data_IF_825632836007
#
_entry.id   IF_825632836007
#
_cell.length_a   1.000
_cell.length_b   1.000
_cell.length_c   1.000
_cell.angle_alpha   90.00
_cell.angle_beta   90.00
_cell.angle_gamma   90.00
#
_symmetry.space_group_name_H-M   'P 1'
#
loop_
_entity.id
_entity.type
_entity.pdbx_description
1 polymer ?
#
# COMPACT_ATOMS: atom_id res chain seq x y z
N UNK A 1 16.00 -16.06 -5.94
CA UNK A 1 15.68 -17.04 -6.04
C UNK A 1 14.84 -17.08 -5.05
N UNK A 2 13.04 -16.83 -6.26
CA UNK A 2 11.99 -16.74 -5.15
C UNK A 2 11.61 -18.05 -4.40
N UNK A 3 11.88 -17.45 -3.16
CA UNK A 3 11.19 -18.48 -2.00
C UNK A 3 10.22 -19.22 -2.18
N UNK A 4 9.89 -20.87 -2.23
CA UNK A 4 8.73 -21.42 -2.09
C UNK A 4 7.39 -20.86 -1.05
N UNK A 5 7.53 -20.10 -0.19
CA UNK A 5 6.65 -19.62 0.34
C UNK A 5 6.27 -18.33 0.67
N UNK A 6 6.31 -17.65 -0.68
CA UNK A 6 5.96 -15.82 -0.49
C UNK A 6 4.36 -16.02 -0.11
N UNK A 7 4.70 -15.51 1.41
CA UNK A 7 3.34 -15.14 2.37
C UNK A 7 2.48 -14.89 1.25
N UNK A 8 2.37 -13.47 0.30
CA UNK A 8 1.71 -12.57 -0.32
C UNK A 8 0.89 -13.24 -1.25
N UNK A 9 1.68 -14.35 -2.25
CA UNK A 9 1.15 -15.15 -2.88
C UNK A 9 0.45 -16.05 -2.55
N UNK A 10 0.53 -17.21 -1.47
CA UNK A 10 -0.38 -17.62 -0.81
C UNK A 10 -1.61 -17.25 -0.04
N UNK A 11 -1.33 -16.44 0.33
CA UNK A 11 -2.72 -15.53 0.79
C UNK A 11 -3.68 -15.27 -0.07
N UNK A 12 -2.85 -14.62 -1.28
CA UNK A 12 -3.82 -14.28 -2.23
C UNK A 12 -4.65 -15.82 -2.94
N UNK A 13 -3.73 -16.66 -3.03
CA UNK A 13 -4.49 -17.73 -4.09
C UNK A 13 -5.34 -18.65 -2.53
N UNK A 14 -5.02 -18.44 -2.11
CA UNK A 14 -6.20 -19.08 -0.68
C UNK A 14 -7.70 -18.02 -0.68
N UNK A 15 -7.57 -16.46 -0.60
CA UNK A 15 -8.50 -15.79 -0.98
C UNK A 15 -9.07 -15.74 -2.14
N UNK A 16 -8.60 -16.20 -3.54
CA UNK A 16 -9.19 -16.04 -4.42
C UNK A 16 -9.84 -17.67 -4.43
N UNK A 17 -9.63 -18.47 -3.82
CA UNK A 17 -9.48 -19.58 -3.58
C UNK A 17 -11.50 -19.77 -2.83
N UNK A 18 -11.34 -18.58 -2.13
CA UNK A 18 -12.97 -17.94 -0.98
C UNK A 18 -13.88 -17.83 -1.95
N UNK A 19 -13.26 -16.88 -3.01
CA UNK A 19 -13.54 -15.75 -4.17
C UNK A 19 -14.80 -14.86 -3.26
N UNK A 20 -15.14 -14.97 -2.00
CA UNK A 20 -16.60 -13.75 -1.35
C UNK A 20 -15.86 -13.02 -0.38
N UNK A 21 -15.99 -11.97 -0.73
CA UNK A 21 -16.03 -10.62 0.41
C UNK A 21 -17.54 -9.62 0.37
N UNK A 22 -17.90 -8.90 0.87
CA UNK A 22 -18.70 -7.22 1.01
C UNK A 22 -17.95 -7.06 0.04
N UNK A 23 -17.29 -6.78 -0.13
CA UNK A 23 -16.36 -5.67 -1.53
C UNK A 23 -15.58 -6.34 -2.20
N UNK A 24 -16.47 -6.09 -3.49
CA UNK A 24 -16.29 -6.52 -5.32
C UNK A 24 -16.68 -5.59 -6.00
N UNK A 25 -15.72 -5.38 -6.96
CA UNK A 25 -16.31 -4.15 -7.72
C UNK A 25 -16.56 -4.91 -9.41
N UNK A 26 -17.77 -4.38 -9.42
CA UNK A 26 -18.86 -5.06 -10.61
C UNK A 26 -18.65 -4.26 -11.66
N UNK A 27 -17.67 -3.53 -11.84
CA UNK A 27 -18.16 -2.89 -13.26
C UNK A 27 -16.14 -1.64 -13.43
N UNK A 28 -15.93 -1.45 -14.73
CA UNK A 28 -15.55 -0.34 -14.63
C UNK A 28 -15.03 0.96 -13.62
N UNK A 29 -16.59 1.38 -13.60
CA UNK A 29 -16.69 2.96 -13.09
C UNK A 29 -16.18 2.44 -11.52
N UNK A 30 -16.82 1.14 -10.51
CA UNK A 30 -16.34 0.89 -9.90
C UNK A 30 -14.90 0.94 -9.51
N UNK A 31 -13.93 0.60 -10.30
CA UNK A 31 -12.45 0.62 -10.62
C UNK A 31 -12.18 1.78 -11.04
N UNK A 32 -12.62 2.85 -11.46
CA UNK A 32 -12.18 3.92 -11.77
C UNK A 32 -12.43 5.30 -10.07
N UNK A 33 -13.43 5.13 -9.98
CA UNK A 33 -13.75 4.92 -8.51
C UNK A 33 -13.02 5.13 -7.14
N UNK A 34 -12.24 3.82 -7.23
CA UNK A 34 -11.12 3.36 -6.50
C UNK A 34 -9.58 3.71 -7.09
N UNK A 35 -9.54 3.71 -8.41
CA UNK A 35 -8.39 4.82 -8.84
C UNK A 35 -8.37 6.26 -8.41
N UNK A 36 -9.70 6.41 -8.37
CA UNK A 36 -9.42 8.33 -8.01
C UNK A 36 -9.31 8.47 -6.78
N UNK A 37 -10.08 7.74 -5.78
CA UNK A 37 -9.81 7.57 -4.67
C UNK A 37 -7.91 7.33 -3.97
N UNK A 38 -7.76 6.80 -4.59
CA UNK A 38 -6.15 6.34 -4.47
C UNK A 38 -5.05 7.06 -5.05
N UNK A 39 -5.82 8.00 -6.00
CA UNK A 39 -4.82 9.04 -6.73
C UNK A 39 -4.76 10.51 -5.35
N UNK A 40 -6.15 10.49 -5.23
CA UNK A 40 -6.45 11.79 -3.67
C UNK A 40 -5.17 11.36 -2.83
N UNK A 41 -5.56 10.04 -1.86
CA UNK A 41 -4.34 9.86 -1.14
C UNK A 41 -2.85 9.85 -1.61
N UNK A 42 -2.52 9.64 -2.97
CA UNK A 42 -1.15 9.87 -3.08
C UNK A 42 -0.80 10.94 -3.07
N UNK A 43 -1.97 12.03 -3.24
CA UNK A 43 -1.55 13.70 -3.40
C UNK A 43 -1.23 14.24 -2.16
N UNK A 44 -2.48 13.62 -1.20
CA UNK A 44 -2.39 13.93 0.26
C UNK A 44 -1.13 13.37 1.16
N UNK A 45 -0.78 12.14 0.61
CA UNK A 45 0.72 11.83 1.08
C UNK A 45 1.87 12.23 0.57
N UNK A 46 1.87 12.74 -0.60
CA UNK A 46 2.98 13.77 -0.85
C UNK A 46 2.84 15.86 -0.41
N UNK A 47 1.55 15.83 -0.15
CA UNK A 47 1.30 17.02 0.52
C UNK A 47 2.28 17.40 1.79
N UNK A 48 1.57 16.29 2.16
CA UNK A 48 2.44 16.15 3.82
C UNK A 48 3.46 15.85 3.94
N UNK A 49 4.56 14.67 2.87
CA UNK A 49 5.68 14.48 3.15
C UNK A 49 6.38 15.98 2.31
N UNK A 50 5.87 16.96 1.90
CA UNK A 50 6.53 18.03 1.44
C UNK A 50 6.54 19.04 2.47
N UNK A 51 5.13 19.28 3.70
CA UNK A 51 5.21 19.61 5.05
C UNK A 51 6.05 19.80 6.10
N UNK A 52 6.98 18.47 5.76
CA UNK A 52 7.68 17.87 6.87
C UNK A 52 6.77 16.92 7.54
N UNK A 53 5.83 16.34 7.56
CA UNK A 53 4.31 15.71 8.42
C UNK A 53 4.87 14.14 7.80
N UNK A 54 5.85 14.15 8.19
CA UNK A 54 6.46 12.50 7.95
C UNK A 54 6.10 11.15 8.14
N UNK A 55 5.63 11.51 9.56
CA UNK A 55 4.59 10.40 10.19
C UNK A 55 2.75 10.30 9.69
N UNK A 56 2.22 11.02 9.44
CA UNK A 56 1.29 11.40 8.41
C UNK A 56 1.19 11.19 7.14
N UNK A 57 1.95 11.34 6.43
CA UNK A 57 2.36 10.93 5.41
C UNK A 57 3.05 9.45 5.54
N UNK A 58 3.23 9.21 5.80
CA UNK A 58 3.79 7.71 6.21
C UNK A 58 2.10 6.35 6.86
N UNK A 59 1.66 7.38 7.17
CA UNK A 59 0.06 6.64 7.75
C UNK A 59 -0.60 6.74 6.34
N UNK A 60 -1.09 7.61 5.73
CA UNK A 60 -1.53 7.58 4.36
C UNK A 60 -0.79 6.59 3.13
N UNK A 61 0.45 6.75 3.21
CA UNK A 61 0.83 5.73 2.17
C UNK A 61 0.82 4.21 2.64
N UNK A 62 0.77 4.17 3.84
CA UNK A 62 0.40 2.41 3.99
C UNK A 62 -1.03 1.72 4.16
N UNK A 63 -1.97 3.11 4.16
CA UNK A 63 -3.24 3.53 3.42
C UNK A 63 -3.55 2.98 1.67
N UNK A 64 -2.99 3.78 1.15
CA UNK A 64 -2.50 3.57 -0.09
C UNK A 64 -2.37 2.06 -0.47
N UNK A 65 -1.10 1.16 0.33
CA UNK A 65 -0.87 0.06 -0.13
C UNK A 65 -2.56 -1.29 0.45
N UNK A 66 -3.25 -0.85 1.27
CA UNK A 66 -3.87 -1.31 1.71
C UNK A 66 -5.15 -1.14 0.66
N UNK A 67 -5.37 0.32 -0.08
CA UNK A 67 -6.74 0.06 -0.70
C UNK A 67 -6.28 0.15 -2.08
N UNK A 68 -5.07 -0.09 -2.52
CA UNK A 68 -4.61 -0.95 -3.78
C UNK A 68 -4.46 -2.38 -3.70
N UNK A 69 -4.42 -3.16 -2.58
CA UNK A 69 -4.70 -4.76 -2.63
C UNK A 69 -5.85 -4.93 -2.43
N UNK A 70 -6.92 -4.00 -1.45
CA UNK A 70 -7.81 -4.25 -1.73
C UNK A 70 -8.79 -4.13 -2.81
N UNK A 71 -8.89 -3.36 -3.58
CA UNK A 71 -9.07 -2.57 -5.44
C UNK A 71 -8.20 -3.82 -6.47
N UNK A 72 -7.54 -4.46 -6.33
CA UNK A 72 -6.74 -5.27 -7.00
C UNK A 72 -7.51 -6.36 -6.95
N UNK A 73 -7.67 -7.03 -5.27
CA UNK A 73 -8.66 -8.21 -5.23
C UNK A 73 -10.15 -8.21 -5.41
N UNK A 74 -10.56 -7.40 -5.47
CA UNK A 74 -12.08 -6.56 -5.34
C UNK A 74 -11.97 -6.82 -6.83
N UNK A 75 -11.51 -6.83 -7.97
CA UNK A 75 -11.36 -7.05 -9.13
C UNK A 75 -12.34 -8.84 -9.54
N UNK A 76 -11.73 -9.39 -8.99
CA UNK A 76 -11.64 -10.73 -9.02
C UNK A 76 -12.58 -11.91 -8.03
N UNK A 77 -12.74 -11.16 -6.90
CA UNK A 77 -14.06 -11.81 -6.25
C UNK A 77 -15.30 -11.60 -6.12
N UNK A 78 -16.11 -12.28 -6.12
CA UNK A 78 -17.78 -12.04 -5.74
C UNK A 78 -18.37 -11.25 -4.81
N UNK A 79 -19.18 -11.03 -5.19
CA UNK A 79 -19.83 -10.35 -3.87
C UNK A 79 -20.72 -11.14 -2.55
N UNK A 80 -20.31 -11.46 -1.44
CA UNK A 80 -21.19 -12.13 -0.54
C UNK A 80 -21.37 -11.16 0.70
N UNK A 81 -22.64 -10.80 0.66
CA UNK A 81 -23.24 -9.59 1.66
C UNK A 81 -23.92 -10.33 2.97
N UNK A 82 -23.53 -11.49 2.81
CA UNK A 82 -23.95 -12.21 3.97
C UNK A 82 -22.86 -12.72 4.93
N UNK A 83 -21.71 -12.78 4.25
CA UNK A 83 -19.95 -12.86 5.12
C UNK A 83 -20.24 -12.50 6.38
N UNK A 84 -19.60 -12.98 7.61
CA UNK A 84 -19.52 -12.63 8.91
C UNK A 84 -18.11 -10.99 8.69
N UNK A 85 -18.45 -10.36 9.33
CA UNK A 85 -17.38 -9.21 9.52
C UNK A 85 -16.24 -9.97 9.76
N UNK A 86 -15.94 -10.62 10.46
CA UNK A 86 -14.75 -11.01 11.23
C UNK A 86 -13.90 -12.00 9.91
N UNK A 87 -14.88 -12.73 9.48
CA UNK A 87 -14.55 -13.57 8.05
C UNK A 87 -14.49 -12.96 6.66
N UNK A 88 -14.44 -11.76 6.53
CA UNK A 88 -14.28 -11.17 5.40
C UNK A 88 -12.66 -11.02 4.95
N UNK A 89 -12.16 -11.39 3.65
CA UNK A 89 -10.94 -11.76 4.14
C UNK A 89 -10.17 -10.10 3.38
N UNK A 90 -10.99 -9.56 2.76
CA UNK A 90 -10.63 -7.86 2.77
C UNK A 90 -10.75 -7.01 3.85
N UNK A 91 -10.93 -7.55 5.02
CA UNK A 91 -11.23 -6.52 6.23
C UNK A 91 -9.65 -6.70 7.03
N UNK A 92 -9.18 -7.54 7.38
CA UNK A 92 -7.49 -7.90 7.75
C UNK A 92 -6.66 -6.61 7.08
N UNK A 93 -6.09 -5.93 7.62
CA UNK A 93 -4.61 -4.89 7.28
C UNK A 93 -3.68 -5.64 6.81
N UNK A 94 -3.34 -7.03 7.68
CA UNK A 94 -1.83 -7.96 7.16
C UNK A 94 -2.31 -8.26 5.85
N UNK A 95 -3.57 -8.97 5.76
CA UNK A 95 -3.95 -9.39 4.20
C UNK A 95 -3.86 -8.75 3.29
N UNK A 96 -4.57 -7.51 3.52
CA UNK A 96 -4.23 -6.01 2.65
C UNK A 96 -3.03 -5.32 1.69
N UNK A 97 -2.05 -5.75 3.21
CA UNK A 97 -0.55 -4.86 2.91
C UNK A 97 -0.23 -6.52 1.81
N UNK A 98 -0.65 -7.73 1.95
CA UNK A 98 0.42 -8.95 1.33
C UNK A 98 -0.57 -8.67 0.20
N UNK A 99 -1.66 -8.64 -0.06
CA UNK A 99 -1.65 -8.26 -0.94
C UNK A 99 -1.88 -6.65 -2.05
N UNK A 100 -1.30 -5.65 -1.33
CA UNK A 100 -0.32 -4.10 -2.53
C UNK A 100 0.73 -5.08 -2.58
N UNK A 101 1.36 -5.84 -1.55
CA UNK A 101 2.81 -6.15 -1.81
C UNK A 101 3.60 -6.92 -2.27
N UNK A 102 3.11 -7.06 -3.83
CA UNK A 102 3.18 -8.31 -4.75
C UNK A 102 5.13 -8.37 -4.82
N UNK A 103 5.39 -9.40 -5.33
CA UNK A 103 6.77 -9.42 -5.43
C UNK A 103 7.37 -9.36 -6.99
N UNK A 104 6.20 -8.21 -7.93
CA UNK A 104 6.78 -8.01 -8.96
C UNK A 104 6.80 -6.48 -8.84
N UNK A 105 6.89 -6.12 -7.40
CA UNK A 105 6.68 -4.46 -7.25
C UNK A 105 8.49 -4.21 -7.01
N UNK A 106 9.21 -5.55 -6.46
CA UNK A 106 10.66 -5.55 -6.34
C UNK A 106 11.34 -5.80 -7.95
N UNK A 107 10.65 -6.09 -8.61
CA UNK A 107 10.96 -6.05 -10.26
C UNK A 107 11.44 -4.81 -11.09
N UNK A 108 10.94 -3.92 -10.45
CA UNK A 108 10.65 -2.16 -10.57
C UNK A 108 12.33 -1.41 -10.87
N UNK A 109 12.48 -1.09 -11.86
CA UNK A 109 13.64 -0.81 -12.32
C UNK A 109 14.09 0.92 -11.38
N UNK A 110 12.86 1.21 -11.21
CA UNK A 110 13.35 2.83 -10.96
C UNK A 110 12.36 2.93 -9.22
N UNK A 111 12.10 2.04 -8.35
CA UNK A 111 12.06 2.20 -7.11
C UNK A 111 13.40 1.44 -6.42
N UNK A 112 13.63 0.36 -7.09
CA UNK A 112 15.53 0.03 -6.87
C UNK A 112 16.38 1.09 -6.77
N UNK A 113 16.59 2.03 -8.13
CA UNK A 113 17.30 3.01 -8.12
C UNK A 113 17.07 4.39 -7.05
N UNK A 114 15.48 4.33 -6.54
CA UNK A 114 15.28 5.39 -5.44
C UNK A 114 15.53 5.29 -3.96
N UNK A 115 15.28 4.13 -3.51
CA UNK A 115 15.35 3.07 -2.45
C UNK A 115 16.21 2.42 -2.03
N UNK A 116 16.94 1.59 -3.33
CA UNK A 116 17.54 0.58 -3.06
C UNK A 116 17.15 -0.94 -2.64
N UNK A 117 17.68 -1.91 -2.64
CA UNK A 117 16.88 -2.89 -2.44
C UNK A 117 16.98 -3.73 -1.42
N UNK A 118 17.17 -3.43 -0.54
CA UNK A 118 17.41 -3.59 1.44
C UNK A 118 16.22 -3.04 1.50
N UNK A 119 15.71 -1.22 1.40
CA UNK A 119 14.93 -1.23 1.87
C UNK A 119 13.59 -1.57 1.41
N UNK A 120 13.14 -1.93 0.08
CA UNK A 120 11.98 -2.75 -0.55
C UNK A 120 11.96 -4.01 0.18
N UNK A 121 13.20 -4.87 0.43
CA UNK A 121 13.09 -6.17 0.91
C UNK A 121 12.57 -5.75 2.43
N UNK A 122 12.93 -4.65 3.10
CA UNK A 122 12.30 -4.44 4.51
C UNK A 122 10.93 -3.90 4.61
N UNK A 123 10.39 -3.32 3.56
CA UNK A 123 8.91 -2.81 3.74
C UNK A 123 7.98 -4.09 2.93
N UNK A 124 8.79 -5.24 1.94
CA UNK A 124 7.87 -6.12 1.96
C UNK A 124 8.05 -7.44 3.12
N UNK A 125 9.00 -7.08 3.79
CA UNK A 125 9.17 -8.41 4.94
C UNK A 125 7.89 -7.42 6.65
N UNK A 126 7.83 -6.18 6.28
CA UNK A 126 7.22 -5.56 7.13
C UNK A 126 5.50 -5.68 7.04
N UNK A 127 5.30 -6.17 6.04
CA UNK A 127 3.94 -6.12 5.22
C UNK A 127 3.43 -7.68 5.52
N UNK A 128 4.46 -8.73 5.53
CA UNK A 128 4.21 -10.06 5.51
C UNK A 128 4.46 -10.69 6.78
N UNK A 129 5.33 -9.98 7.74
CA UNK A 129 4.89 -10.24 9.09
C UNK A 129 4.17 -9.36 10.03
N UNK A 130 3.29 -8.34 9.19
CA UNK A 130 2.35 -7.31 9.77
C UNK A 130 3.08 -6.28 10.42
N UNK A 131 4.07 -5.83 10.49
CA UNK A 131 4.85 -5.18 11.27
C UNK A 131 4.15 -3.22 10.45
N UNK A 132 3.74 -3.39 9.63
CA UNK A 132 3.15 -2.61 8.59
C UNK A 132 1.81 -1.38 9.64
N UNK A 133 1.19 -3.02 10.60
CA UNK A 133 0.44 -2.39 11.58
C UNK A 133 0.64 -1.65 12.73
N UNK A 134 1.96 -1.84 13.39
CA UNK A 134 2.62 -1.11 14.23
C UNK A 134 3.15 0.23 13.85
N UNK A 135 3.84 -0.02 12.80
CA UNK A 135 4.30 1.63 12.28
C UNK A 135 3.12 2.17 12.05
N UNK A 136 1.94 1.82 11.16
CA UNK A 136 0.77 2.81 10.71
C UNK A 136 0.24 3.21 12.19
N UNK A 137 0.05 2.48 13.33
CA UNK A 137 -0.40 2.71 14.92
C UNK A 137 0.23 4.12 15.15
N UNK A 138 1.64 3.85 15.10
CA UNK A 138 2.74 4.67 15.33
C UNK A 138 2.82 5.98 14.92
N UNK A 139 2.55 5.89 13.38
CA UNK A 139 2.53 7.16 12.92
C UNK A 139 1.17 8.29 13.49
N UNK A 140 0.55 7.86 14.04
CA UNK A 140 -0.95 8.24 14.56
C UNK A 140 -1.21 8.63 16.02
N UNK A 141 -0.45 7.70 16.91
CA UNK A 141 -0.54 8.00 18.27
C UNK A 141 0.75 8.30 19.27
N UNK A 142 0.99 8.75 20.00
CA UNK A 142 1.81 9.54 20.83
C UNK A 142 1.68 8.22 21.83
N UNK A 143 3.02 7.54 22.58
CA UNK A 143 2.38 6.43 23.60
C UNK A 143 3.61 6.75 24.61
N UNK A 144 3.86 5.88 25.59
CA UNK A 144 4.57 5.75 26.44
C UNK A 144 5.54 4.39 26.24
N UNK A 145 6.88 4.11 26.04
CA UNK A 145 7.27 3.00 26.12
C UNK A 145 8.55 3.04 26.78
N UNK A 146 8.63 2.23 28.30
CA UNK A 146 9.42 2.17 29.11
C UNK A 146 9.80 3.29 30.13
N UNK A 147 8.83 4.26 30.27
CA UNK A 147 8.67 5.69 30.65
C UNK A 147 8.75 7.05 29.94
N UNK A 148 9.33 6.60 28.76
CA UNK A 148 9.39 7.69 28.33
C UNK A 148 8.34 7.83 26.86
N UNK A 149 8.12 9.51 27.18
CA UNK A 149 6.54 10.02 25.91
C UNK A 149 7.42 9.66 24.76
N UNK A 150 6.72 8.88 23.79
CA UNK A 150 7.40 8.82 22.03
C UNK A 150 6.00 9.54 21.48
N UNK A 151 6.48 10.62 20.44
CA UNK A 151 5.40 11.18 19.84
C UNK A 151 5.76 10.36 18.14
N UNK A 152 4.51 10.88 17.61
CA UNK A 152 5.27 9.95 15.51
C UNK A 152 6.20 10.68 15.03
N UNK A 153 6.46 12.02 15.05
CA UNK A 153 7.49 12.84 14.84
C UNK A 153 9.02 12.47 15.09
N UNK A 154 8.96 11.56 16.14
CA UNK A 154 10.34 11.16 16.40
C UNK A 154 10.39 9.81 15.87
N UNK A 155 9.34 9.31 15.48
CA UNK A 155 9.45 7.83 15.57
C UNK A 155 9.61 7.48 13.80
N UNK A 156 8.83 8.40 13.03
CA UNK A 156 9.09 8.28 11.90
C UNK A 156 9.84 9.19 11.18
N UNK A 157 11.29 8.65 10.64
CA UNK A 157 12.25 9.44 9.83
C UNK A 157 11.65 9.71 8.21
N UNK A 158 12.38 10.60 7.98
CA UNK A 158 12.05 11.43 6.27
C UNK A 158 12.13 10.78 5.54
N UNK A 159 13.29 9.55 5.73
CA UNK A 159 13.68 8.81 4.34
C UNK A 159 12.91 7.20 4.69
N UNK A 160 12.27 7.21 5.94
CA UNK A 160 11.52 6.10 5.68
C UNK A 160 10.08 6.83 5.02
N UNK A 161 9.79 7.92 5.60
CA UNK A 161 8.49 8.46 5.09
C UNK A 161 8.53 8.17 3.13
N UNK A 162 9.34 8.73 3.16
CA UNK A 162 9.73 8.95 1.56
C UNK A 162 9.69 7.13 1.28
N UNK A 163 10.69 6.35 1.71
CA UNK A 163 10.33 5.53 0.94
C UNK A 163 9.03 4.47 0.91
N UNK A 164 8.40 4.70 1.84
CA UNK A 164 6.93 4.12 2.20
C UNK A 164 6.15 4.85 0.89
N UNK A 165 6.07 6.03 0.99
CA UNK A 165 5.60 6.73 0.06
C UNK A 165 5.85 6.18 -1.64
N UNK A 166 7.26 6.20 -1.90
CA UNK A 166 7.56 5.50 -3.36
C UNK A 166 7.31 4.33 -3.56
N UNK A 167 7.24 3.77 -2.37
CA UNK A 167 6.89 2.21 -2.06
C UNK A 167 5.56 1.95 -2.94
N UNK A 168 4.49 2.70 -2.34
CA UNK A 168 2.82 3.34 -1.97
C UNK A 168 2.60 3.32 -3.71
N UNK A 169 3.35 4.33 -4.55
CA UNK A 169 2.65 4.47 -5.97
C UNK A 169 2.98 3.62 -6.50
N UNK A 170 3.93 2.61 -6.28
CA UNK A 170 4.85 1.78 -7.44
C UNK A 170 3.48 0.58 -7.23
N UNK A 171 3.44 0.02 -6.12
CA UNK A 171 2.32 -0.36 -5.27
C UNK A 171 1.03 -0.79 -6.44
N UNK A 172 0.18 1.29 -6.79
CA UNK A 172 -0.53 1.34 -7.57
C UNK A 172 -0.57 1.00 -9.31
N UNK A 173 0.81 1.69 -9.31
CA UNK A 173 0.95 1.32 -10.36
C UNK A 173 1.22 -0.48 -11.01
N UNK A 174 1.94 -0.63 -10.54
CA UNK A 174 2.00 -2.20 -11.15
C UNK A 174 0.93 -2.96 -11.21
N UNK A 175 -0.04 -3.01 -9.97
CA UNK A 175 -0.90 -3.43 -9.17
C UNK A 175 -2.43 -2.97 -10.57
N UNK A 176 -2.57 -2.07 -10.49
CA UNK A 176 -4.03 -1.13 -10.68
C UNK A 176 -3.72 -0.41 -12.76
N UNK A 177 -2.55 0.11 -13.07
CA UNK A 177 -2.37 1.05 -14.28
C UNK A 177 -2.52 -0.17 -15.38
N UNK A 178 -3.18 -0.05 -16.43
CA UNK A 178 -3.22 -1.11 -17.44
C UNK A 178 -4.87 -1.33 -17.73
N UNK A 179 -5.54 -1.68 -16.61
CA UNK A 179 -6.71 -2.05 -16.43
C UNK A 179 -7.82 -1.17 -17.04
N UNK A 180 -7.60 0.35 -17.09
CA UNK A 180 -8.41 0.75 -17.68
C UNK A 180 -7.68 2.03 -18.60
N UNK A 181 -8.55 2.87 -19.50
CA UNK A 181 -7.93 4.28 -20.14
C UNK A 181 -7.44 5.43 -19.11
N UNK A 182 -8.97 5.08 -18.48
CA UNK A 182 -8.25 6.13 -17.07
C UNK A 182 -7.59 5.77 -16.29
N UNK A 183 -7.13 4.24 -15.85
CA UNK A 183 -5.72 4.05 -15.11
C UNK A 183 -4.85 4.52 -15.44
N UNK A 184 -4.62 4.66 -16.80
CA UNK A 184 -3.07 5.06 -17.49
C UNK A 184 -3.48 6.41 -17.07
N UNK A 185 -4.26 7.72 -17.45
CA UNK A 185 -4.27 9.04 -17.37
C UNK A 185 -3.80 9.38 -15.84
N UNK A 186 -4.43 8.66 -15.14
CA UNK A 186 -4.02 8.86 -13.74
C UNK A 186 -2.40 8.60 -13.63
N UNK A 187 -2.11 7.52 -13.90
CA UNK A 187 -0.83 7.16 -14.00
C UNK A 187 0.40 8.04 -14.12
N UNK A 188 -0.19 8.96 -15.20
CA UNK A 188 0.88 9.98 -15.33
C UNK A 188 1.08 11.24 -14.32
N UNK A 189 0.09 11.41 -13.30
CA UNK A 189 0.09 11.75 -12.31
C UNK A 189 0.78 11.66 -11.25
N UNK A 190 0.56 10.46 -11.18
CA UNK A 190 1.22 9.77 -9.99
C UNK A 190 3.40 9.88 -10.48
N UNK A 191 3.00 9.33 -11.33
CA UNK A 191 4.82 9.33 -12.28
C UNK A 191 5.58 10.49 -12.01
N UNK A 192 4.72 11.45 -11.94
CA UNK A 192 5.22 13.04 -11.75
C UNK A 192 6.09 13.07 -10.27
N UNK A 193 4.63 12.29 -9.88
CA UNK A 193 4.61 13.07 -8.04
C UNK A 193 6.18 11.71 -7.48
N UNK A 194 6.19 10.41 -7.98
CA UNK A 194 7.03 9.28 -7.61
C UNK A 194 8.39 9.90 -8.21
N UNK A 195 8.66 10.88 -9.55
CA UNK A 195 9.91 11.54 -10.00
C UNK A 195 10.27 12.80 -8.79
N UNK A 196 9.16 13.21 -8.71
CA UNK A 196 9.52 14.38 -7.74
C UNK A 196 10.55 13.68 -6.34
N UNK A 197 9.68 12.70 -5.85
CA UNK A 197 9.74 11.98 -4.45
C UNK A 197 10.94 11.83 -4.81
N UNK A 198 11.83 10.68 -5.82
CA UNK A 198 12.87 10.14 -6.22
C UNK A 198 13.85 11.04 -5.73
N UNK A 199 13.65 12.59 -6.75
CA UNK A 199 15.20 13.26 -6.66
C UNK A 199 15.07 14.33 -5.46
N UNK A 200 14.38 14.38 -4.51
CA UNK A 200 14.31 14.67 -3.02
C UNK A 200 15.25 13.78 -2.34
N UNK A 201 16.64 14.29 -2.48
CA UNK A 201 17.56 13.57 -1.52
C UNK A 201 17.40 14.12 -0.03
#
# INVERSE_FOLDING_TARGET
>A
MFDKDNYALGKMKNTLNTKESKFSLKSTDDLNKCIDHISVLIKDAYLLYTNESFATSTFISITIIEEVGKTHIGMFISENKDIKRGKDPLRNHKSKHAFGSLPTIKMGGRLNKAIGDEMIDKIVEDAETGELISIRESSLYADIIDDILEVPSEKISKEQSRALLLYAIECFDDSLVGYTHHSFEVSETTDELFEKLANNK
#
